data_IF_636944529326
#
_entry.id   IF_636944529326
#
_cell.length_a   1.000
_cell.length_b   1.000
_cell.length_c   1.000
_cell.angle_alpha   90.00
_cell.angle_beta   90.00
_cell.angle_gamma   90.00
#
_symmetry.space_group_name_H-M   'P 1'
#
loop_
_entity.id
_entity.type
_entity.pdbx_description
1 polymer ?
#
# COMPACT_ATOMS: atom_id res chain seq x y z
N UNK A 1 39.65 30.82 -21.02
CA UNK A 1 39.85 30.16 -19.54
C UNK A 1 39.96 29.21 -20.20
N UNK A 2 41.27 28.44 -21.03
CA UNK A 2 41.30 27.04 -21.66
C UNK A 2 41.81 26.31 -21.20
N UNK A 3 40.98 25.42 -20.44
CA UNK A 3 41.13 24.33 -19.93
C UNK A 3 42.02 23.14 -20.75
N UNK A 4 43.25 23.35 -20.34
CA UNK A 4 44.28 22.09 -21.26
C UNK A 4 43.03 20.55 -20.83
N UNK A 5 44.07 19.61 -22.27
CA UNK A 5 43.50 18.44 -21.90
C UNK A 5 43.43 17.46 -20.38
N UNK A 6 44.75 18.16 -20.07
CA UNK A 6 45.35 17.46 -19.11
C UNK A 6 44.47 18.19 -17.72
N UNK A 7 44.24 19.40 -17.50
CA UNK A 7 43.58 19.50 -16.46
C UNK A 7 41.72 18.87 -16.71
N UNK A 8 41.24 18.51 -17.74
CA UNK A 8 39.99 17.89 -17.84
C UNK A 8 40.21 16.54 -17.65
N UNK A 9 41.45 15.78 -17.86
CA UNK A 9 41.15 14.42 -17.39
C UNK A 9 41.73 14.28 -15.98
N UNK A 10 42.38 15.21 -15.24
CA UNK A 10 42.85 14.88 -14.03
C UNK A 10 41.40 15.20 -13.06
N UNK A 11 40.56 16.29 -13.69
CA UNK A 11 39.57 16.53 -12.44
C UNK A 11 38.06 15.41 -12.64
N UNK A 12 38.20 15.13 -13.90
CA UNK A 12 37.14 13.91 -13.97
C UNK A 12 37.93 12.56 -13.00
N UNK A 13 39.42 12.28 -13.30
CA UNK A 13 40.12 11.61 -12.23
C UNK A 13 39.78 11.28 -11.46
N UNK A 14 39.87 12.70 -11.07
CA UNK A 14 39.81 13.07 -9.04
C UNK A 14 38.12 13.07 -8.87
N UNK A 15 37.04 13.12 -9.77
CA UNK A 15 35.69 13.00 -9.21
C UNK A 15 35.38 11.43 -9.36
N UNK A 16 36.42 10.58 -10.50
CA UNK A 16 35.70 9.32 -9.68
C UNK A 16 36.54 8.56 -8.89
N UNK A 17 37.32 9.31 -8.51
CA UNK A 17 37.73 8.83 -7.32
C UNK A 17 37.44 8.69 -6.15
N UNK A 18 36.25 10.42 -5.69
CA UNK A 18 35.99 10.67 -4.60
C UNK A 18 34.42 9.51 -4.61
N UNK A 19 33.77 9.83 -6.03
CA UNK A 19 32.50 8.80 -6.15
C UNK A 19 33.12 7.21 -5.77
N UNK A 20 34.22 6.81 -5.96
CA UNK A 20 34.29 5.07 -5.58
C UNK A 20 34.49 5.54 -4.36
N UNK A 21 35.53 6.14 -3.45
CA UNK A 21 35.60 6.53 -1.80
C UNK A 21 34.73 6.57 -1.10
N UNK A 22 33.56 7.22 -1.63
CA UNK A 22 32.07 7.67 -1.05
C UNK A 22 31.18 6.36 -1.14
N UNK A 23 31.34 5.29 -2.01
CA UNK A 23 30.73 4.05 -2.72
C UNK A 23 31.42 2.87 -1.62
N UNK A 24 32.91 3.19 -1.49
CA UNK A 24 33.13 2.10 -0.48
C UNK A 24 32.46 2.77 1.17
N UNK A 25 32.71 3.85 1.57
CA UNK A 25 32.86 4.02 2.47
C UNK A 25 31.35 3.83 3.14
N UNK A 26 30.41 4.46 2.03
CA UNK A 26 28.83 4.20 2.37
C UNK A 26 28.45 2.53 2.19
N UNK A 27 29.31 1.46 1.51
CA UNK A 27 29.27 0.03 1.41
C UNK A 27 29.85 -0.42 2.87
N UNK A 28 30.60 0.18 3.58
CA UNK A 28 31.17 -0.39 4.69
C UNK A 28 30.02 -0.16 6.12
N UNK A 29 28.48 0.25 6.13
CA UNK A 29 28.09 0.14 6.91
C UNK A 29 27.79 -1.58 7.22
N UNK A 30 28.29 -1.94 8.27
CA UNK A 30 28.35 -3.49 9.13
C UNK A 30 27.01 -3.77 9.81
N UNK A 31 26.36 -4.82 8.52
CA UNK A 31 25.07 -5.40 8.80
C UNK A 31 25.63 -6.08 10.31
N UNK A 32 24.81 -5.22 10.90
CA UNK A 32 24.09 -6.09 12.13
C UNK A 32 22.78 -7.50 12.05
N UNK A 33 23.63 -8.07 12.13
CA UNK A 33 22.47 -9.34 12.23
C UNK A 33 21.25 -9.04 13.29
N UNK A 34 20.38 -8.57 13.36
CA UNK A 34 19.22 -8.37 13.92
C UNK A 34 18.65 -9.66 12.97
N UNK A 35 17.82 -10.72 13.99
CA UNK A 35 16.73 -11.68 13.38
C UNK A 35 16.06 -11.60 12.23
N UNK A 36 16.54 -11.15 10.71
CA UNK A 36 15.78 -10.55 9.54
C UNK A 36 14.58 -11.77 9.35
N UNK A 37 13.84 -11.36 10.20
CA UNK A 37 12.79 -12.50 9.00
C UNK A 37 12.52 -11.87 7.57
N UNK A 38 12.80 -12.39 6.54
CA UNK A 38 12.89 -12.40 5.22
C UNK A 38 11.82 -11.56 4.77
N UNK A 39 12.02 -10.16 4.34
CA UNK A 39 10.85 -10.11 3.35
C UNK A 39 9.75 -10.49 2.67
N UNK A 40 8.74 -10.43 2.08
CA UNK A 40 7.89 -10.95 0.93
C UNK A 40 8.55 -10.79 -0.08
N UNK A 41 8.48 -11.66 -0.83
CA UNK A 41 9.10 -11.68 -2.66
C UNK A 41 7.84 -10.69 -3.11
N UNK A 42 9.34 -9.51 -3.87
CA UNK A 42 8.61 -8.42 -4.70
C UNK A 42 8.73 -8.69 -6.18
N UNK A 43 7.43 -9.03 -6.36
CA UNK A 43 6.98 -9.15 -8.00
C UNK A 43 8.02 -8.09 -9.26
N UNK A 44 9.11 -8.87 -10.31
CA UNK A 44 9.88 -8.61 -10.62
C UNK A 44 9.08 -8.26 -11.98
N UNK A 45 8.67 -7.18 -12.62
CA UNK A 45 8.04 -6.54 -13.83
C UNK A 45 9.32 -5.58 -14.94
N UNK A 46 9.04 -5.55 -15.96
CA UNK A 46 9.33 -5.26 -16.96
C UNK A 46 8.14 -3.93 -18.11
N UNK A 47 8.65 -3.06 -18.09
CA UNK A 47 9.82 -1.97 -17.30
C UNK A 47 10.01 -2.05 -16.47
N UNK A 48 11.53 -1.44 -15.69
CA UNK A 48 12.00 -0.99 -14.18
C UNK A 48 10.84 -0.27 -13.86
N UNK A 49 10.19 -0.44 -12.83
CA UNK A 49 10.27 0.58 -11.68
C UNK A 49 7.81 1.30 -12.32
N UNK A 50 7.88 0.86 -13.66
CA UNK A 50 6.34 0.96 -14.22
C UNK A 50 5.84 -0.08 -14.59
N UNK A 51 6.26 -1.49 -14.92
CA UNK A 51 5.72 -2.23 -15.42
C UNK A 51 4.64 -3.01 -14.71
N UNK A 52 5.04 -3.35 -13.45
CA UNK A 52 4.15 -3.75 -12.13
C UNK A 52 3.02 -2.24 -12.26
N UNK A 53 3.06 -1.37 -12.77
CA UNK A 53 1.41 -0.48 -12.45
C UNK A 53 0.91 -0.64 -14.02
N UNK A 54 1.18 -0.88 -14.75
CA UNK A 54 1.16 -1.37 -15.94
C UNK A 54 0.18 -3.01 -16.39
N UNK A 55 0.56 -3.55 -15.24
CA UNK A 55 -0.11 -5.27 -15.38
C UNK A 55 -1.00 -4.61 -14.26
N UNK A 56 -0.93 -4.22 -13.31
CA UNK A 56 -1.98 -3.71 -12.48
C UNK A 56 -3.32 -3.50 -12.83
N UNK A 57 -2.93 -2.21 -13.97
CA UNK A 57 -4.05 -1.15 -14.67
C UNK A 57 -4.46 -2.17 -15.27
N UNK A 58 -4.04 -3.23 -16.20
CA UNK A 58 -4.73 -4.24 -17.29
C UNK A 58 -5.76 -4.83 -16.40
N UNK A 59 -5.80 -5.02 -14.78
CA UNK A 59 -6.38 -6.30 -14.26
C UNK A 59 -5.34 -6.76 -13.29
N UNK A 60 -6.14 -6.07 -12.02
CA UNK A 60 -5.68 -6.48 -10.56
C UNK A 60 -5.90 -7.94 -9.99
N UNK A 61 -6.75 -8.59 -10.45
CA UNK A 61 -7.26 -9.84 -10.38
C UNK A 61 -6.48 -11.25 -12.03
N UNK A 62 -6.39 -10.32 -12.92
CA UNK A 62 -5.43 -11.13 -13.17
C UNK A 62 -3.71 -11.21 -12.99
N UNK A 63 -3.36 -10.34 -12.90
CA UNK A 63 -1.81 -10.11 -12.08
C UNK A 63 -1.73 -10.86 -10.85
N UNK A 64 -2.50 -11.02 -9.93
CA UNK A 64 -2.58 -12.05 -8.93
C UNK A 64 -2.76 -13.33 -9.28
N UNK A 65 -3.54 -14.03 -10.31
CA UNK A 65 -3.87 -15.41 -10.62
C UNK A 65 -2.45 -15.61 -11.34
N UNK A 66 -1.94 -15.04 -11.73
CA UNK A 66 -0.62 -15.28 -12.59
C UNK A 66 0.86 -15.30 -11.74
N UNK A 67 0.63 -14.38 -10.53
CA UNK A 67 1.82 -14.37 -9.62
C UNK A 67 1.54 -15.51 -8.37
N UNK A 68 0.94 -15.48 -7.83
CA UNK A 68 -0.02 -16.46 -6.46
C UNK A 68 0.98 -17.47 -6.65
N UNK A 69 0.44 -18.15 -8.15
CA UNK A 69 1.24 -19.54 -7.62
C UNK A 69 2.81 -20.01 -7.86
N UNK A 70 3.45 -18.69 -8.20
CA UNK A 70 4.80 -18.59 -8.24
C UNK A 70 5.49 -17.92 -6.82
N UNK A 71 4.59 -16.89 -6.35
CA UNK A 71 5.66 -16.06 -5.66
C UNK A 71 4.53 -16.30 -3.88
N UNK A 72 3.80 -17.41 -3.72
CA UNK A 72 3.03 -17.96 -2.70
C UNK A 72 2.00 -16.92 -2.14
N UNK A 73 1.84 -17.16 -0.98
CA UNK A 73 0.63 -16.56 0.18
C UNK A 73 0.73 -15.14 0.46
N UNK A 74 2.13 -14.49 0.64
CA UNK A 74 2.65 -13.34 0.65
C UNK A 74 3.58 -12.55 -0.08
N UNK A 75 3.09 -11.73 -1.05
CA UNK A 75 4.24 -10.99 -2.23
C UNK A 75 3.58 -9.72 -2.13
N UNK A 76 4.81 -9.12 -2.58
CA UNK A 76 4.71 -7.41 -2.68
C UNK A 76 4.53 -6.89 -4.34
N UNK A 77 3.33 -6.52 -4.53
CA UNK A 77 3.68 -5.57 -5.76
C UNK A 77 3.92 -3.84 -6.14
N UNK A 78 4.62 -3.49 -6.11
CA UNK A 78 5.68 -2.07 -6.34
C UNK A 78 4.84 -1.37 -7.24
N UNK A 79 3.68 -0.02 -6.47
CA UNK A 79 3.12 0.98 -7.41
C UNK A 79 3.83 1.84 -7.42
N UNK A 80 4.32 2.04 -8.13
CA UNK A 80 4.99 3.82 -8.26
C UNK A 80 6.02 3.95 -7.32
N UNK A 81 5.57 4.31 -5.90
CA UNK A 81 6.58 4.88 -4.43
C UNK A 81 5.54 4.25 -3.77
N UNK A 82 4.23 3.38 -3.88
CA UNK A 82 3.45 2.49 -2.99
C UNK A 82 3.76 0.96 -2.80
N UNK A 83 4.46 0.36 -2.00
CA UNK A 83 4.52 -1.43 -1.76
C UNK A 83 2.97 -2.03 -1.30
N UNK A 84 2.25 -2.83 -2.05
CA UNK A 84 1.30 -3.37 -1.67
C UNK A 84 1.21 -4.78 -1.65
N UNK A 85 1.17 -5.09 -0.78
CA UNK A 85 1.66 -6.62 0.31
C UNK A 85 0.45 -7.89 0.04
N UNK A 86 0.78 -8.32 -0.99
CA UNK A 86 -0.80 -9.14 -1.01
C UNK A 86 -0.95 -9.85 -0.16
N UNK A 87 -1.87 -10.57 1.00
CA UNK A 87 -1.94 -11.67 2.05
C UNK A 87 -2.89 -12.71 1.24
N UNK A 88 -2.98 -13.44 0.57
CA UNK A 88 -3.87 -14.42 -0.08
C UNK A 88 -3.82 -15.70 1.07
N UNK A 89 -5.17 -16.03 0.92
CA UNK A 89 -5.57 -17.20 1.77
C UNK A 89 -6.00 -17.47 3.27
N UNK A 90 -6.87 -18.21 3.87
CA UNK A 90 -6.73 -18.12 5.09
C UNK A 90 -6.19 -18.34 6.21
N UNK A 91 -4.77 -19.36 5.91
CA UNK A 91 -3.44 -19.13 6.25
C UNK A 91 -2.78 -18.00 6.78
N UNK A 92 -2.90 -17.08 6.09
CA UNK A 92 -2.35 -15.61 6.35
C UNK A 92 -3.27 -13.98 6.58
N UNK A 93 -4.87 -14.39 5.72
CA UNK A 93 -5.47 -13.09 5.73
C UNK A 93 -5.90 -12.75 7.44
N UNK A 94 -6.10 -13.06 8.51
CA UNK A 94 -5.83 -13.11 9.57
C UNK A 94 -4.83 -12.35 10.44
N UNK A 95 -4.13 -12.41 9.63
CA UNK A 95 -2.87 -10.81 9.86
C UNK A 95 -3.22 -9.59 9.22
N UNK A 96 -4.44 -9.22 8.48
CA UNK A 96 -5.16 -8.19 7.79
C UNK A 96 -6.02 -8.17 8.49
N UNK A 97 -7.12 -8.82 8.68
CA UNK A 97 -8.23 -8.77 9.89
C UNK A 97 -8.33 -8.34 10.96
N UNK A 98 -7.47 -8.70 11.43
CA UNK A 98 -7.02 -8.57 13.14
C UNK A 98 -5.82 -7.92 13.85
N UNK A 99 -5.42 -7.21 12.84
CA UNK A 99 -4.52 -6.01 12.94
C UNK A 99 -5.10 -4.95 13.56
N UNK A 100 -4.53 -4.53 14.68
CA UNK A 100 -5.05 -3.14 15.01
C UNK A 100 -4.58 -2.06 14.09
N UNK A 101 -5.58 -1.08 14.82
CA UNK A 101 -5.61 0.41 13.87
C UNK A 101 -3.94 1.02 14.34
N UNK A 102 -2.98 0.67 15.29
CA UNK A 102 -2.02 1.24 15.06
C UNK A 102 -0.93 0.18 14.32
N UNK A 103 -1.49 -1.15 13.85
CA UNK A 103 -0.06 -1.61 12.95
C UNK A 103 -0.84 -1.13 11.72
N UNK A 104 -1.99 -1.68 10.87
CA UNK A 104 -2.85 -1.21 9.57
C UNK A 104 -3.67 0.39 10.25
N UNK A 105 -3.64 1.02 9.35
CA UNK A 105 -4.50 2.03 9.46
C UNK A 105 -5.89 2.06 7.94
N UNK A 106 -6.94 2.16 8.50
CA UNK A 106 -7.66 2.88 7.19
C UNK A 106 -7.65 4.06 7.01
N UNK A 107 -7.82 5.13 8.28
CA UNK A 107 -7.91 6.19 8.00
C UNK A 107 -6.37 7.01 6.83
N UNK A 108 -5.30 6.72 6.45
CA UNK A 108 -4.03 6.79 5.59
C UNK A 108 -4.93 6.24 3.94
N UNK A 109 -5.80 4.90 4.05
CA UNK A 109 -6.09 4.67 2.40
C UNK A 109 -7.56 5.58 2.38
N UNK A 110 -8.27 5.51 2.76
CA UNK A 110 -9.94 5.98 2.88
C UNK A 110 -10.02 7.46 3.00
N UNK A 111 -8.84 8.33 2.95
CA UNK A 111 -8.76 9.48 2.96
C UNK A 111 -9.50 10.05 1.73
N UNK A 112 -9.50 9.79 0.89
CA UNK A 112 -10.28 10.41 -0.22
C UNK A 112 -11.62 9.83 -0.26
N UNK A 113 -12.14 9.87 0.89
CA UNK A 113 -13.59 9.81 0.84
C UNK A 113 -13.53 11.31 1.57
N UNK A 114 -13.29 11.65 2.31
CA UNK A 114 -13.54 12.90 3.08
C UNK A 114 -14.05 13.99 2.26
N UNK A 115 -13.70 14.34 0.79
CA UNK A 115 -14.43 15.46 0.29
C UNK A 115 -15.44 15.27 -0.42
N UNK A 116 -16.28 14.14 -0.18
CA UNK A 116 -17.09 13.37 -0.26
C UNK A 116 -18.31 13.73 0.81
N UNK A 117 -18.05 12.88 1.87
CA UNK A 117 -18.64 13.17 2.97
C UNK A 117 -18.36 14.05 3.81
N UNK A 118 -17.55 14.87 3.92
CA UNK A 118 -17.08 16.30 4.57
C UNK A 118 -16.24 16.14 5.73
N UNK A 119 -16.04 17.19 6.69
CA UNK A 119 -15.03 16.81 7.53
C UNK A 119 -15.76 16.48 8.80
N UNK A 120 -14.48 16.16 10.04
CA UNK A 120 -15.38 15.35 11.34
C UNK A 120 -16.03 13.82 10.85
N UNK A 121 -16.23 13.41 9.90
CA UNK A 121 -16.74 12.06 9.82
C UNK A 121 -15.93 10.82 9.10
N UNK A 122 -16.33 10.20 9.90
CA UNK A 122 -15.52 8.38 9.71
C UNK A 122 -13.98 8.45 9.45
N UNK A 123 -13.26 8.54 8.27
CA UNK A 123 -12.30 8.68 8.14
C UNK A 123 -11.04 10.28 8.42
N UNK A 124 -12.19 10.64 8.87
CA UNK A 124 -11.70 12.70 8.45
C UNK A 124 -11.25 12.29 10.66
N UNK A 125 -12.18 11.65 11.08
CA UNK A 125 -11.67 11.39 12.62
C UNK A 125 -11.01 10.32 13.33
N UNK A 126 -10.63 10.71 14.55
CA UNK A 126 -9.55 9.46 15.36
C UNK A 126 -10.50 8.31 15.09
N UNK A 127 -9.38 7.22 15.54
CA UNK A 127 -9.96 6.32 15.83
C UNK A 127 -11.20 5.81 17.27
N UNK A 128 -11.05 6.09 17.94
CA UNK A 128 -12.24 5.86 19.39
C UNK A 128 -13.75 6.87 19.14
N UNK A 129 -13.55 8.16 18.16
CA UNK A 129 -14.59 8.70 17.48
C UNK A 129 -15.73 7.81 16.02
N UNK A 130 -14.13 7.65 15.38
CA UNK A 130 -15.17 6.87 14.82
C UNK A 130 -15.41 5.44 14.75
N UNK A 131 -15.24 4.93 15.81
CA UNK A 131 -16.06 3.75 16.55
C UNK A 131 -17.49 4.30 17.46
N UNK A 132 -17.68 5.84 17.50
CA UNK A 132 -19.12 5.59 18.40
C UNK A 132 -19.68 6.02 17.11
N UNK A 133 -19.05 6.61 15.91
CA UNK A 133 -19.86 6.66 14.50
C UNK A 133 -20.46 5.26 14.20
N UNK A 134 -19.83 4.74 14.10
CA UNK A 134 -19.73 3.46 13.59
C UNK A 134 -21.20 2.83 14.55
N UNK A 135 -21.07 2.68 15.80
CA UNK A 135 -21.84 2.25 16.84
C UNK A 135 -23.29 3.10 16.43
N UNK A 136 -23.66 4.36 15.96
CA UNK A 136 -24.91 4.96 15.65
C UNK A 136 -25.20 4.26 14.38
N UNK A 137 -24.34 4.40 13.72
CA UNK A 137 -24.77 3.41 12.32
C UNK A 137 -25.39 2.60 11.96
N UNK A 138 -24.26 1.12 13.12
CA UNK A 138 -24.68 0.05 13.72
C UNK A 138 -26.11 -0.37 14.42
N UNK A 139 -26.88 0.62 14.88
CA UNK A 139 -27.77 0.82 15.51
C UNK A 139 -29.02 0.86 14.77
N UNK A 140 -28.91 1.71 13.74
CA UNK A 140 -29.95 1.79 12.58
C UNK A 140 -29.85 0.32 11.47
N UNK A 141 -28.99 -0.52 11.72
CA UNK A 141 -28.80 -1.72 10.95
C UNK A 141 -29.47 -3.23 11.81
N UNK A 142 -30.03 -2.81 12.61
CA UNK A 142 -30.35 -4.04 13.31
C UNK A 142 -31.56 -4.45 12.50
N UNK A 143 -31.93 -5.95 13.01
CA UNK A 143 -33.23 -6.83 12.17
C UNK A 143 -34.71 -5.89 12.94
N UNK A 144 -34.43 -5.74 14.05
CA UNK A 144 -35.71 -5.05 14.34
C UNK A 144 -36.05 -4.00 13.87
N UNK A 145 -34.99 -2.90 13.25
CA UNK A 145 -35.27 -1.76 12.60
C UNK A 145 -35.48 -1.88 10.65
N UNK A 146 -34.24 -2.71 10.10
CA UNK A 146 -34.64 -3.27 9.08
C UNK A 146 -35.79 -4.15 8.56
N UNK A 147 -36.81 -5.01 9.36
CA UNK A 147 -38.12 -5.37 9.46
C UNK A 147 -38.73 -3.92 9.13
N UNK A 148 -38.34 -2.97 9.75
CA UNK A 148 -39.67 -1.65 9.16
C UNK A 148 -39.21 -1.06 8.15
N UNK A 149 -38.03 -1.63 7.55
CA UNK A 149 -37.10 -0.91 6.20
C UNK A 149 -37.83 -1.35 4.50
N UNK A 150 -38.32 -3.03 5.00
CA UNK A 150 -38.58 -4.03 3.88
C UNK A 150 -40.10 -2.99 3.39
N UNK A 151 -40.88 -2.98 4.32
CA UNK A 151 -42.24 -2.11 3.49
C UNK A 151 -41.60 -1.03 3.13
N UNK A 152 -41.07 -0.47 3.49
CA UNK A 152 -41.02 1.29 2.69
C UNK A 152 -40.37 1.14 1.43
N UNK A 153 -38.93 -0.23 1.25
CA UNK A 153 -38.58 -0.57 0.37
C UNK A 153 -39.49 -1.31 -0.96
N UNK A 154 -39.98 -2.03 -0.13
CA UNK A 154 -41.60 -2.81 -1.17
C UNK A 154 -41.95 -1.49 -2.07
N UNK A 155 -42.67 -0.87 -1.13
CA UNK A 155 -43.40 0.42 -1.95
C UNK A 155 -42.66 1.56 -2.70
N UNK A 156 -41.32 1.53 -2.46
CA UNK A 156 -40.57 2.26 -3.58
C UNK A 156 -40.11 1.81 -4.62
N UNK A 157 -40.32 0.43 -4.93
CA UNK A 157 -40.09 -0.48 -5.77
C UNK A 157 -41.37 -0.72 -6.65
N UNK A 158 -42.69 -0.09 -6.00
CA UNK A 158 -43.83 -0.80 -6.80
C UNK A 158 -44.35 0.60 -7.40
N UNK A 159 -43.87 1.68 -6.96
CA UNK A 159 -43.96 3.32 -7.69
C UNK A 159 -43.48 3.33 -8.75
N UNK A 160 -42.24 2.46 -9.26
CA UNK A 160 -42.43 2.37 -10.53
C UNK A 160 -41.92 1.51 -11.96
#
# INVERSE_FOLDING_TARGET
MDWDYYTLLKTSVAIIIVFVVAKLITSSKSKKKTSVVPLPPVLKAWPPFIGSLIRFMKGPIVLLREEYPKLGSVFTVKLLHKNITFLIGPEVSSHFFNAYESELSQKEIYKFNVPTFGPGVVFDVDYPVRMEQFRFFSSALKVNKLRGYVDQMTKETELY
#
